data_IF_575542446149
#
_entry.id   IF_575542446149
#
_cell.length_a   1.000
_cell.length_b   1.000
_cell.length_c   1.000
_cell.angle_alpha   90.00
_cell.angle_beta   90.00
_cell.angle_gamma   90.00
#
_symmetry.space_group_name_H-M   'P 1'
#
loop_
_entity.id
_entity.type
_entity.pdbx_description
1 polymer ?
#
# COMPACT_ATOMS: atom_id res chain seq x y z
N UNK A 1 18.36 28.62 -4.23
CA UNK A 1 18.32 27.53 -4.73
C UNK A 1 17.00 27.25 -5.77
N UNK A 2 17.04 27.33 -6.79
CA UNK A 2 15.67 26.65 -7.47
C UNK A 2 15.44 25.53 -7.16
N UNK A 3 13.90 25.93 -7.13
CA UNK A 3 13.09 24.96 -6.71
C UNK A 3 13.56 23.56 -7.25
N UNK A 4 13.99 23.53 -8.38
CA UNK A 4 13.97 22.18 -9.28
C UNK A 4 15.26 21.85 -8.91
N UNK A 5 16.50 22.19 -8.29
CA UNK A 5 17.71 21.51 -7.64
C UNK A 5 16.92 20.62 -6.34
N UNK A 6 16.23 21.01 -5.40
CA UNK A 6 15.51 20.67 -4.51
C UNK A 6 14.64 19.55 -4.60
N UNK A 7 13.67 19.47 -5.98
CA UNK A 7 13.38 18.47 -6.00
C UNK A 7 14.40 17.24 -6.91
N UNK A 8 15.25 17.79 -7.53
CA UNK A 8 16.18 16.17 -8.31
C UNK A 8 17.02 15.98 -7.24
N UNK A 9 17.54 16.93 -5.94
CA UNK A 9 18.32 16.07 -4.58
C UNK A 9 17.45 15.36 -4.25
N UNK A 10 15.92 15.57 -4.15
CA UNK A 10 15.25 14.25 -3.08
C UNK A 10 14.73 13.00 -4.42
N UNK A 11 14.53 13.49 -5.50
CA UNK A 11 14.59 11.85 -6.35
C UNK A 11 16.04 11.05 -6.51
N UNK A 12 17.15 11.79 -6.79
CA UNK A 12 18.55 11.49 -6.43
C UNK A 12 18.85 10.77 -5.41
N UNK A 13 18.33 11.00 -4.23
CA UNK A 13 18.25 10.69 -3.08
C UNK A 13 17.86 9.05 -2.61
N UNK A 14 16.19 9.40 -3.24
CA UNK A 14 15.26 8.63 -3.29
C UNK A 14 15.40 7.13 -3.97
N UNK A 15 16.12 7.34 -5.04
CA UNK A 15 17.06 6.53 -6.21
C UNK A 15 18.19 5.73 -5.14
N UNK A 16 19.23 6.38 -5.42
CA UNK A 16 19.85 5.91 -3.99
C UNK A 16 19.81 5.07 -3.05
N UNK A 17 18.28 5.47 -2.35
CA UNK A 17 18.09 4.25 -1.41
C UNK A 17 17.34 3.39 -2.19
N UNK A 18 16.33 3.33 -3.14
CA UNK A 18 15.81 2.30 -3.32
C UNK A 18 16.42 1.53 -4.07
N UNK A 19 18.16 1.90 -4.99
CA UNK A 19 18.52 0.64 -5.61
C UNK A 19 19.13 -0.13 -4.77
N UNK A 20 20.11 -0.11 -3.57
CA UNK A 20 20.34 -1.24 -2.87
C UNK A 20 19.05 -2.34 -2.64
N UNK A 21 17.87 -2.16 -2.76
CA UNK A 21 16.56 -3.10 -2.46
C UNK A 21 16.49 -4.67 -3.82
N UNK A 22 16.87 -3.68 -5.23
CA UNK A 22 16.46 -4.45 -5.75
C UNK A 22 17.69 -6.06 -5.60
N UNK A 23 18.51 -5.95 -5.00
CA UNK A 23 19.58 -6.94 -4.74
C UNK A 23 19.03 -8.18 -3.89
N UNK A 24 18.61 -7.46 -2.89
CA UNK A 24 17.39 -8.44 -1.73
C UNK A 24 16.13 -8.63 -1.92
N UNK A 25 15.72 -8.07 -3.21
CA UNK A 25 14.69 -8.78 -3.59
C UNK A 25 14.55 -9.53 -5.16
N UNK A 26 15.72 -9.63 -5.35
CA UNK A 26 15.98 -10.45 -6.49
C UNK A 26 15.91 -11.59 -6.44
N UNK A 27 15.89 -12.57 -7.28
CA UNK A 27 15.84 -14.37 -7.19
C UNK A 27 17.55 -14.19 -6.82
N UNK A 28 17.71 -15.29 -5.65
CA UNK A 28 16.67 -16.37 -5.35
C UNK A 28 16.06 -15.99 -4.23
N UNK A 29 15.66 -14.51 -4.09
CA UNK A 29 14.65 -14.24 -2.75
C UNK A 29 13.35 -15.09 -2.91
N UNK A 30 12.01 -15.15 -2.21
CA UNK A 30 10.85 -15.49 -2.23
C UNK A 30 10.29 -14.85 -3.17
N UNK A 31 9.06 -15.57 -3.46
CA UNK A 31 7.89 -14.97 -5.06
C UNK A 31 7.71 -13.49 -4.14
N UNK A 32 7.35 -13.45 -2.90
CA UNK A 32 6.91 -12.27 -2.32
C UNK A 32 8.05 -11.45 -2.28
N UNK A 33 9.25 -11.08 -1.88
CA UNK A 33 9.66 -10.60 -2.30
C UNK A 33 10.25 -9.73 -3.65
N UNK A 34 10.14 -11.34 -4.85
CA UNK A 34 10.21 -10.73 -5.94
C UNK A 34 9.14 -9.86 -6.56
N UNK A 35 7.74 -10.02 -6.08
CA UNK A 35 6.75 -8.91 -6.25
C UNK A 35 7.26 -7.86 -5.62
N UNK A 36 7.76 -7.39 -4.70
CA UNK A 36 8.26 -6.22 -3.97
C UNK A 36 9.68 -5.62 -4.95
N UNK A 37 10.13 -6.62 -5.17
CA UNK A 37 11.61 -6.16 -6.17
C UNK A 37 10.73 -5.54 -7.83
N UNK A 38 9.92 -5.86 -8.17
CA UNK A 38 9.47 -5.83 -9.72
C UNK A 38 9.04 -3.99 -9.19
N UNK A 39 8.15 -4.21 -8.32
CA UNK A 39 7.69 -2.20 -7.98
C UNK A 39 9.05 -1.60 -7.66
N UNK A 40 9.99 -1.69 -7.33
CA UNK A 40 11.43 -1.22 -6.43
C UNK A 40 11.58 -0.76 -8.14
N UNK A 41 11.80 -1.67 -9.36
CA UNK A 41 12.36 -1.55 -10.25
C UNK A 41 11.82 -0.86 -10.96
N UNK A 42 10.33 -1.14 -11.03
CA UNK A 42 9.49 0.04 -11.97
C UNK A 42 9.68 1.41 -11.08
N UNK A 43 9.28 1.76 -10.11
CA UNK A 43 9.46 3.03 -9.06
C UNK A 43 10.91 4.02 -9.69
N UNK A 44 12.08 2.61 -10.17
CA UNK A 44 13.16 3.46 -9.73
C UNK A 44 13.10 4.17 -11.37
N UNK A 45 12.69 3.17 -12.45
CA UNK A 45 13.02 3.79 -13.92
C UNK A 45 12.18 4.83 -13.84
N UNK A 46 10.57 4.92 -13.13
CA UNK A 46 9.96 6.41 -12.94
C UNK A 46 10.49 7.81 -12.37
N UNK A 47 11.11 7.70 -11.81
CA UNK A 47 11.76 8.38 -11.08
C UNK A 47 13.12 8.83 -11.63
N UNK A 48 13.97 7.73 -12.26
CA UNK A 48 15.16 8.08 -13.52
C UNK A 48 14.45 9.17 -14.26
N UNK A 49 13.48 9.10 -14.85
CA UNK A 49 12.63 9.55 -15.72
C UNK A 49 12.75 10.87 -15.31
N UNK A 50 12.02 11.14 -14.37
CA UNK A 50 11.62 12.37 -14.05
C UNK A 50 13.17 13.16 -13.86
N UNK A 51 14.13 12.93 -13.16
CA UNK A 51 15.21 13.24 -12.38
C UNK A 51 16.21 13.76 -13.93
N UNK A 52 15.96 12.83 -14.71
CA UNK A 52 16.13 13.04 -16.05
C UNK A 52 15.79 14.30 -17.14
N UNK A 53 14.54 14.82 -16.58
CA UNK A 53 13.88 15.75 -17.10
C UNK A 53 13.62 17.04 -16.20
N UNK A 54 14.79 16.95 -15.35
CA UNK A 54 15.08 18.28 -14.16
C UNK A 54 16.28 18.51 -13.93
N UNK A 55 16.90 17.45 -15.13
CA UNK A 55 18.91 17.94 -14.90
C UNK A 55 18.70 18.94 -16.17
N UNK A 56 17.90 19.12 -17.17
CA UNK A 56 18.54 20.47 -18.08
C UNK A 56 19.22 20.04 -19.19
N UNK A 57 19.56 18.76 -19.17
CA UNK A 57 20.53 18.11 -19.99
C UNK A 57 20.35 18.45 -21.50
N UNK A 58 19.74 18.62 -21.77
CA UNK A 58 20.24 18.51 -23.43
C UNK A 58 19.17 17.59 -23.79
N UNK A 59 17.90 17.35 -23.49
CA UNK A 59 16.98 16.52 -24.04
C UNK A 59 15.56 17.43 -24.38
N UNK A 60 14.96 16.25 -25.33
CA UNK A 60 13.96 16.75 -25.55
C UNK A 60 12.27 17.32 -24.98
N UNK A 61 12.58 16.78 -24.12
CA UNK A 61 11.31 16.33 -22.84
C UNK A 61 11.83 17.17 -21.54
N UNK A 62 11.19 18.58 -21.23
CA UNK A 62 11.85 19.34 -19.65
C UNK A 62 10.65 19.00 -19.13
N UNK A 63 9.62 19.78 -18.07
CA UNK A 63 8.77 20.21 -16.96
C UNK A 63 8.96 21.33 -17.44
N UNK A 64 8.14 22.09 -18.41
CA UNK A 64 7.63 22.95 -19.28
C UNK A 64 7.29 24.06 -17.70
N UNK A 65 6.52 23.50 -17.15
CA UNK A 65 5.99 24.32 -16.18
C UNK A 65 5.48 23.50 -14.81
N UNK A 66 5.70 23.96 -13.37
CA UNK A 66 5.31 23.13 -11.93
C UNK A 66 4.96 22.05 -12.21
N UNK A 67 3.84 22.47 -12.59
CA UNK A 67 2.24 22.09 -12.89
C UNK A 67 2.74 20.62 -12.96
N UNK A 68 3.21 20.71 -14.76
CA UNK A 68 3.62 19.06 -14.93
C UNK A 68 4.47 18.58 -14.36
N UNK A 69 5.34 19.03 -13.32
CA UNK A 69 6.02 18.22 -12.10
C UNK A 69 5.17 17.67 -11.54
N UNK A 70 4.72 18.43 -10.60
CA UNK A 70 3.82 18.12 -9.37
C UNK A 70 2.55 17.03 -10.35
N UNK A 71 2.25 17.00 -11.56
CA UNK A 71 1.32 15.65 -12.07
C UNK A 71 2.38 14.44 -12.10
N UNK A 72 3.68 14.56 -12.79
CA UNK A 72 4.41 13.61 -12.88
C UNK A 72 4.78 13.19 -11.64
N UNK A 73 4.48 13.38 -10.18
CA UNK A 73 5.20 12.77 -9.48
C UNK A 73 4.00 12.63 -8.83
N UNK A 74 3.13 13.02 -8.54
CA UNK A 74 1.42 12.73 -8.42
C UNK A 74 0.82 11.15 -9.26
N UNK A 75 1.43 11.15 -10.47
CA UNK A 75 1.38 9.60 -10.97
C UNK A 75 2.08 8.59 -10.77
N UNK A 76 3.63 9.14 -10.21
CA UNK A 76 4.52 7.67 -10.03
C UNK A 76 4.68 7.39 -8.58
N UNK A 77 4.39 7.96 -7.69
CA UNK A 77 3.23 8.44 -6.12
C UNK A 77 1.94 6.83 -6.89
N UNK A 78 1.31 7.43 -7.36
CA UNK A 78 -0.19 6.39 -7.47
C UNK A 78 0.47 5.29 -7.70
N UNK A 79 1.17 5.32 -8.97
CA UNK A 79 1.90 3.69 -9.30
C UNK A 79 2.53 3.12 -8.15
N UNK A 80 3.64 3.95 -7.45
CA UNK A 80 4.19 2.96 -6.31
C UNK A 80 2.77 2.57 -4.93
N UNK A 81 2.10 3.40 -4.77
CA UNK A 81 1.02 3.26 -3.54
C UNK A 81 -0.28 1.82 -3.98
N UNK A 82 -0.08 2.34 -5.11
CA UNK A 82 -1.09 1.43 -6.19
C UNK A 82 -0.36 -0.19 -6.24
N UNK A 83 0.92 0.09 -6.96
CA UNK A 83 1.56 -1.48 -6.85
C UNK A 83 2.15 -2.14 -6.02
N UNK A 84 2.72 -1.39 -4.43
CA UNK A 84 2.56 -2.45 -3.13
C UNK A 84 1.39 -2.76 -2.57
N UNK A 85 0.59 -2.46 -2.38
CA UNK A 85 -0.80 -2.53 -1.84
C UNK A 85 -1.31 -3.86 -2.73
N UNK A 86 -1.29 -3.92 -4.10
CA UNK A 86 -1.59 -5.22 -4.77
C UNK A 86 -0.65 -6.67 -4.77
N UNK A 87 0.64 -6.21 -4.68
CA UNK A 87 1.71 -6.97 -4.37
C UNK A 87 1.46 -8.01 -2.77
N UNK A 88 1.22 -6.90 -1.95
CA UNK A 88 0.88 -7.51 -0.89
C UNK A 88 -0.29 -8.53 -0.54
N UNK A 89 -1.25 -7.69 -1.18
CA UNK A 89 -2.64 -8.08 -1.71
C UNK A 89 -2.45 -9.87 -2.53
N UNK A 90 -1.55 -9.79 -2.91
CA UNK A 90 -0.98 -11.11 -4.05
C UNK A 90 -0.63 -12.29 -3.06
N UNK A 91 0.55 -11.48 -2.27
CA UNK A 91 1.42 -12.38 -1.54
C UNK A 91 0.46 -13.18 -0.66
N UNK A 92 -0.65 -12.31 0.14
CA UNK A 92 -1.19 -12.74 1.46
C UNK A 92 -2.15 -13.72 1.15
N UNK A 93 -3.11 -13.91 -0.26
CA UNK A 93 -3.88 -14.79 -0.87
C UNK A 93 -2.63 -16.17 -1.38
N UNK A 94 -1.95 -15.52 -2.20
CA UNK A 94 -0.81 -17.34 -2.16
C UNK A 94 -0.47 -17.77 -0.74
N UNK A 95 -0.28 -16.51 -0.18
CA UNK A 95 0.54 -17.74 1.19
C UNK A 95 -1.03 -18.36 1.94
N UNK A 96 -2.10 -17.74 2.19
CA UNK A 96 -3.36 -18.25 2.42
C UNK A 96 -3.50 -19.64 1.69
N UNK A 97 -3.06 -19.79 0.50
CA UNK A 97 -3.45 -20.79 -0.20
C UNK A 97 -2.81 -22.13 0.07
N UNK A 98 -1.07 -21.56 -0.18
CA UNK A 98 -0.09 -22.34 0.30
C UNK A 98 -0.33 -23.01 1.63
N UNK A 99 -0.41 -22.18 2.77
CA UNK A 99 -0.73 -22.81 4.28
C UNK A 99 -1.95 -23.65 4.25
N UNK A 100 -2.79 -23.41 3.36
CA UNK A 100 -4.60 -24.05 3.97
C UNK A 100 -4.98 -22.70 4.76
N UNK A 101 -5.02 -21.63 4.88
CA UNK A 101 -5.73 -20.45 5.95
C UNK A 101 -7.21 -20.66 5.39
N UNK A 102 -7.94 -20.68 5.66
CA UNK A 102 -9.48 -20.12 5.58
C UNK A 102 -9.75 -19.13 5.79
N UNK A 103 -9.91 -17.92 4.56
CA UNK A 103 -10.47 -17.12 4.80
C UNK A 103 -11.92 -16.52 4.46
N UNK A 104 -12.43 -16.10 5.29
CA UNK A 104 -14.20 -15.68 5.42
C UNK A 104 -14.28 -14.07 5.35
N UNK A 105 -15.21 -13.44 4.53
CA UNK A 105 -15.95 -12.63 4.33
C UNK A 105 -16.28 -11.86 5.34
N UNK A 106 -15.37 -10.75 5.89
CA UNK A 106 -16.09 -10.03 7.15
C UNK A 106 -17.41 -9.42 6.84
N UNK A 107 -17.53 -9.21 5.29
CA UNK A 107 -18.78 -8.52 5.21
C UNK A 107 -19.86 -9.82 4.96
N UNK A 108 -19.88 -10.50 4.62
CA UNK A 108 -20.64 -11.92 4.64
C UNK A 108 -21.07 -12.38 6.11
N UNK A 109 -20.26 -12.62 7.34
CA UNK A 109 -20.23 -12.87 8.28
C UNK A 109 -21.10 -12.14 8.68
N UNK A 110 -20.96 -10.30 8.64
CA UNK A 110 -21.93 -9.86 9.39
C UNK A 110 -23.09 -9.80 8.44
N UNK A 111 -23.37 -9.89 7.09
CA UNK A 111 -24.46 -10.14 6.29
C UNK A 111 -25.77 -11.20 7.21
N UNK A 112 -25.04 -12.43 7.78
CA UNK A 112 -25.06 -13.80 8.43
C UNK A 112 -25.93 -12.85 9.66
N UNK A 113 -25.17 -12.29 11.13
CA UNK A 113 -25.24 -12.31 12.02
C UNK A 113 -26.70 -10.98 12.10
N UNK A 114 -26.66 -9.86 11.04
CA UNK A 114 -27.86 -9.35 11.01
C UNK A 114 -29.21 -10.00 10.64
N UNK A 115 -28.98 -11.01 9.68
CA UNK A 115 -29.81 -12.10 9.42
C UNK A 115 -30.58 -12.58 10.67
N UNK A 116 -29.50 -12.80 11.14
CA UNK A 116 -30.11 -13.97 12.55
C UNK A 116 -30.35 -13.10 13.25
N UNK A 117 -30.40 -11.96 13.62
CA UNK A 117 -30.68 -11.23 14.63
C UNK A 117 -32.34 -10.70 14.25
N UNK A 118 -31.90 -10.39 13.01
CA UNK A 118 -33.81 -10.07 12.67
C UNK A 118 -34.15 -11.04 12.18
N UNK A 119 -34.37 -12.51 12.34
CA UNK A 119 -34.68 -13.62 11.87
C UNK A 119 -36.18 -13.70 11.21
N UNK A 120 -36.84 -13.44 11.86
CA UNK A 120 -37.94 -13.12 12.33
C UNK A 120 -38.95 -12.31 10.91
N UNK A 121 -38.03 -10.89 11.36
CA UNK A 121 -38.61 -9.70 10.39
C UNK A 121 -38.38 -9.78 9.07
N UNK A 122 -37.80 -10.55 8.52
CA UNK A 122 -37.38 -10.50 7.24
C UNK A 122 -37.96 -11.40 6.56
N UNK A 123 -38.27 -11.38 5.16
CA UNK A 123 -38.47 -12.10 3.92
C UNK A 123 -37.23 -12.82 3.40
N UNK A 124 -37.56 -13.81 2.98
CA UNK A 124 -36.41 -14.57 2.03
C UNK A 124 -35.99 -13.65 1.11
N UNK A 125 -36.85 -13.07 0.80
CA UNK A 125 -36.28 -12.23 -0.56
C UNK A 125 -35.08 -11.22 -0.02
N UNK A 126 -35.43 -10.51 1.31
CA UNK A 126 -34.99 -9.41 1.85
C UNK A 126 -33.13 -10.92 2.49
N UNK A 127 -33.41 -11.45 2.95
CA UNK A 127 -32.56 -12.02 3.57
C UNK A 127 -31.76 -12.48 1.81
N UNK A 128 -31.82 -12.71 0.99
CA UNK A 128 -31.50 -12.52 -0.40
C UNK A 128 -30.38 -11.28 -0.33
N UNK A 129 -31.18 -10.30 -0.69
CA UNK A 129 -30.74 -8.99 -0.69
C UNK A 129 -29.58 -8.61 0.10
N UNK A 130 -29.65 -8.74 1.39
CA UNK A 130 -28.68 -8.92 2.24
C UNK A 130 -27.50 -9.17 2.31
N UNK A 131 -27.86 -10.88 1.94
CA UNK A 131 -26.39 -11.31 1.66
C UNK A 131 -25.59 -10.70 0.34
N UNK A 132 -26.33 -10.62 -0.36
CA UNK A 132 -25.63 -10.55 -1.97
C UNK A 132 -24.85 -8.93 -1.71
N UNK A 133 -25.31 -8.18 -0.87
CA UNK A 133 -24.46 -6.56 -0.10
C UNK A 133 -23.29 -7.22 0.64
N UNK A 134 -24.01 -8.18 1.60
CA UNK A 134 -22.40 -8.89 2.07
C UNK A 134 -21.30 -9.39 1.01
N UNK A 135 -21.60 -9.62 -0.20
CA UNK A 135 -20.28 -10.29 -1.28
C UNK A 135 -19.58 -11.26 -0.57
N UNK A 136 -19.27 -12.49 -1.22
CA UNK A 136 -18.66 -13.77 -1.07
C UNK A 136 -16.93 -13.83 -0.83
N UNK A 137 -16.66 -12.30 -1.83
CA UNK A 137 -15.29 -12.30 -1.73
C UNK A 137 -14.56 -11.67 -0.61
N UNK A 138 -13.88 -12.27 -0.01
CA UNK A 138 -12.90 -11.71 0.65
C UNK A 138 -12.33 -10.21 0.68
N UNK A 139 -12.25 -9.03 0.95
CA UNK A 139 -10.96 -8.02 1.21
C UNK A 139 -9.46 -8.27 1.50
N UNK A 140 -8.68 -7.58 0.92
CA UNK A 140 -7.86 -7.12 1.71
C UNK A 140 -7.39 -7.22 3.14
N UNK A 141 -7.96 -6.61 3.87
CA UNK A 141 -8.17 -6.72 5.56
C UNK A 141 -8.37 -7.91 6.01
N UNK A 142 -9.38 -9.18 5.31
CA UNK A 142 -10.12 -10.22 5.41
C UNK A 142 -8.87 -11.24 5.54
N UNK A 143 -7.98 -11.28 4.44
CA UNK A 143 -6.86 -11.80 4.07
C UNK A 143 -5.44 -11.42 4.72
N UNK A 144 -5.26 -10.04 5.16
CA UNK A 144 -4.13 -9.69 6.38
C UNK A 144 -5.35 -10.26 7.87
N UNK A 145 -6.44 -9.95 7.81
CA UNK A 145 -5.95 -10.29 9.21
C UNK A 145 -5.98 -11.81 9.69
N UNK A 146 -6.63 -13.29 8.59
CA UNK A 146 -6.11 -14.08 8.72
C UNK A 146 -4.77 -14.80 8.81
N UNK A 147 -4.20 -14.21 7.77
CA UNK A 147 -2.68 -14.43 8.04
C UNK A 147 -1.97 -14.10 9.30
N UNK A 148 -2.47 -12.39 9.93
CA UNK A 148 -1.61 -12.07 11.07
C UNK A 148 -2.51 -12.62 12.14
N UNK A 149 -3.70 -13.49 11.97
CA UNK A 149 -4.15 -14.20 13.28
C UNK A 149 -3.36 -15.79 13.46
N UNK A 150 -3.03 -16.28 12.07
CA UNK A 150 -2.29 -17.42 11.96
C UNK A 150 -0.96 -17.62 12.26
N UNK A 151 -0.04 -16.37 12.04
CA UNK A 151 1.46 -16.16 12.20
C UNK A 151 1.77 -15.86 12.90
N UNK A 152 0.81 -14.87 13.82
CA UNK A 152 1.92 -13.61 14.56
C UNK A 152 0.92 -14.42 16.10
N UNK A 153 1.56 -14.91 16.99
CA UNK A 153 0.78 -14.68 18.18
C UNK A 153 0.07 -13.35 19.13
N UNK A 154 1.44 -12.91 19.09
CA UNK A 154 1.21 -11.68 20.06
C UNK A 154 -0.07 -10.63 19.43
N UNK A 155 -1.10 -10.12 20.29
CA UNK A 155 -2.16 -9.52 19.78
C UNK A 155 -1.72 -8.01 19.53
N UNK A 156 -0.93 -7.54 19.88
CA UNK A 156 0.26 -6.11 20.14
C UNK A 156 0.36 -6.11 18.55
N UNK A 157 1.10 -6.99 18.43
CA UNK A 157 2.35 -7.00 16.89
C UNK A 157 1.40 -7.19 16.13
N UNK A 158 -0.17 -7.58 15.81
CA UNK A 158 -1.15 -8.03 14.98
C UNK A 158 -1.94 -6.43 14.90
N UNK A 159 -2.31 -5.84 15.78
CA UNK A 159 -2.59 -4.34 15.70
C UNK A 159 -1.64 -3.45 15.05
N UNK A 160 -0.15 -3.86 15.24
CA UNK A 160 0.60 -2.66 14.66
C UNK A 160 0.51 -3.00 13.52
N UNK A 161 0.52 -4.58 12.58
CA UNK A 161 0.59 -4.43 11.85
C UNK A 161 -0.75 -4.21 10.70
N UNK A 162 -1.92 -4.28 11.25
CA UNK A 162 -3.15 -3.62 10.49
C UNK A 162 -3.48 -2.51 10.73
N UNK A 163 -2.77 -1.96 11.60
CA UNK A 163 -2.77 -0.32 11.26
C UNK A 163 -1.99 0.20 10.35
N UNK A 164 -0.65 -0.46 9.95
CA UNK A 164 0.13 0.25 9.11
C UNK A 164 -0.47 -0.48 7.31
N UNK A 165 -1.27 -1.46 7.65
CA UNK A 165 -1.78 -1.65 5.99
C UNK A 165 -2.71 -1.01 5.74
N UNK A 166 -3.75 -0.62 7.12
CA UNK A 166 -4.69 0.19 6.79
C UNK A 166 -4.02 2.16 6.43
N UNK A 167 -3.32 2.39 7.09
CA UNK A 167 -2.48 3.60 6.53
C UNK A 167 -2.47 3.81 5.23
N UNK A 168 -1.49 2.45 4.75
CA UNK A 168 -1.32 2.09 3.49
C UNK A 168 -2.40 2.24 2.66
N UNK A 169 -3.60 1.85 2.63
CA UNK A 169 -4.63 1.57 2.04
C UNK A 169 -5.18 3.19 1.48
N UNK A 170 -5.04 3.78 2.81
CA UNK A 170 -5.26 5.40 2.59
C UNK A 170 -4.16 6.12 1.94
N UNK A 171 -3.08 5.87 2.05
CA UNK A 171 -2.17 6.10 1.31
C UNK A 171 -2.34 6.00 -0.87
N UNK A 172 -2.11 4.87 -0.57
CA UNK A 172 -3.20 4.42 -2.15
C UNK A 172 -3.90 4.88 -2.47
N UNK A 173 -5.36 5.41 -1.98
CA UNK A 173 -6.42 6.34 -2.06
C UNK A 173 -6.31 7.27 -2.81
N UNK A 174 -5.44 8.01 -1.64
CA UNK A 174 -5.30 9.10 -1.63
C UNK A 174 -4.11 10.05 -2.56
N UNK A 175 -3.35 8.74 -2.98
CA UNK A 175 -1.97 9.52 -4.16
C UNK A 175 -2.75 9.97 -4.96
N UNK A 176 -3.83 9.08 -5.60
CA UNK A 176 -4.39 9.44 -6.95
C UNK A 176 -5.34 10.76 -6.94
N UNK A 177 -5.52 11.29 -5.91
CA UNK A 177 -6.25 12.45 -5.91
C UNK A 177 -5.39 13.81 -6.18
N UNK A 178 -6.09 14.68 -6.34
CA UNK A 178 -5.09 16.45 -7.39
C UNK A 178 -5.57 17.08 -5.72
N UNK A 179 -6.46 17.00 -5.19
CA UNK A 179 -6.33 17.71 -3.96
C UNK A 179 -6.79 16.79 -2.72
N UNK A 180 -5.49 16.03 -1.96
CA UNK A 180 -5.88 14.62 -1.00
C UNK A 180 -6.13 15.35 0.03
N UNK A 181 -7.19 15.86 0.27
CA UNK A 181 -8.11 16.01 2.14
C UNK A 181 -8.10 15.63 2.34
N UNK A 182 -7.75 15.06 4.12
CA UNK A 182 -7.86 13.82 4.95
C UNK A 182 -8.85 13.69 5.54
N UNK A 183 -9.71 13.23 5.89
CA UNK A 183 -10.76 13.36 6.44
C UNK A 183 -10.65 12.48 7.69
N UNK A 184 -10.94 13.31 9.36
CA UNK A 184 -10.40 13.13 10.63
C UNK A 184 -10.15 11.58 10.63
N UNK A 185 -10.96 11.01 10.23
CA UNK A 185 -10.63 9.30 10.27
C UNK A 185 -9.48 8.58 9.24
N UNK A 186 -9.09 9.48 8.38
CA UNK A 186 -8.42 9.22 7.22
C UNK A 186 -6.69 9.26 8.22
N UNK A 187 -6.73 10.68 8.78
CA UNK A 187 -5.57 11.26 9.65
C UNK A 187 -4.87 10.69 10.78
N UNK A 188 -6.37 10.07 11.54
CA UNK A 188 -6.07 9.00 12.56
C UNK A 188 -5.70 7.72 12.07
N UNK A 189 -5.62 7.29 10.71
CA UNK A 189 -5.57 5.84 10.43
C UNK A 189 -3.67 5.98 10.08
N UNK A 190 -3.25 7.24 9.29
CA UNK A 190 -2.09 7.81 8.93
C UNK A 190 -0.89 7.99 10.09
N UNK A 191 -1.60 8.10 11.18
CA UNK A 191 -1.08 8.43 12.71
C UNK A 191 -0.59 7.16 13.22
N UNK A 192 -2.02 6.55 13.09
CA UNK A 192 -2.19 5.61 14.28
C UNK A 192 -1.13 3.82 13.24
N UNK A 193 -0.63 4.34 12.11
CA UNK A 193 -0.16 3.13 11.59
C UNK A 193 1.21 4.03 11.10
N UNK A 194 1.74 4.79 11.88
CA UNK A 194 3.44 5.52 11.89
C UNK A 194 3.84 6.19 10.50
N UNK A 195 2.43 6.60 9.93
CA UNK A 195 2.60 7.55 8.65
C UNK A 195 1.84 9.09 8.94
N UNK A 196 2.02 9.66 10.51
CA UNK A 196 1.94 10.97 10.83
C UNK A 196 2.71 11.88 10.02
N UNK A 197 4.14 11.69 10.01
CA UNK A 197 4.88 12.98 9.18
C UNK A 197 4.01 12.84 7.70
N UNK A 198 3.48 12.39 6.91
CA UNK A 198 2.91 12.32 5.80
C UNK A 198 1.69 13.53 6.12
N UNK A 199 1.02 13.69 7.34
CA UNK A 199 0.25 14.89 7.43
C UNK A 199 0.53 16.00 8.05
N UNK A 200 0.03 17.16 6.95
CA UNK A 200 0.77 18.78 6.96
C UNK A 200 -0.50 19.25 8.19
N UNK A 201 0.19 19.92 8.77
CA UNK A 201 -0.45 21.28 9.44
C UNK A 201 -2.30 21.72 8.89
N UNK A 202 -1.91 21.29 7.81
CA UNK A 202 -3.50 22.04 7.70
C UNK A 202 -4.53 20.74 7.17
N UNK A 203 -3.68 19.89 7.98
CA UNK A 203 -4.25 18.13 7.67
C UNK A 203 -4.45 17.74 6.10
N UNK A 204 -3.90 18.22 5.69
CA UNK A 204 -3.28 17.82 4.03
C UNK A 204 -2.49 16.23 3.98
N UNK A 205 -2.66 15.39 2.77
CA UNK A 205 -1.93 14.37 2.56
C UNK A 205 -0.23 15.44 1.89
N UNK A 206 0.77 14.97 2.28
CA UNK A 206 1.72 15.27 1.80
C UNK A 206 2.93 14.03 1.16
N UNK A 207 2.81 13.87 0.21
CA UNK A 207 3.80 12.72 -0.23
C UNK A 207 5.16 13.33 -0.38
N UNK A 208 6.08 12.38 -0.30
CA UNK A 208 7.34 12.95 -0.92
C UNK A 208 8.32 11.21 -1.20
N UNK A 209 8.54 11.09 -2.13
CA UNK A 209 9.41 9.60 -2.83
C UNK A 209 10.87 8.62 -1.88
N UNK A 210 10.84 10.38 -0.72
CA UNK A 210 12.21 9.19 0.14
C UNK A 210 11.30 8.57 0.99
N UNK A 211 9.92 8.63 1.29
CA UNK A 211 9.11 7.39 2.30
C UNK A 211 9.15 6.44 1.87
N UNK A 212 9.47 5.49 0.10
CA UNK A 212 9.44 4.52 -0.28
C UNK A 212 10.12 3.45 -0.04
N UNK A 213 11.43 3.38 0.60
CA UNK A 213 11.94 3.24 1.02
C UNK A 213 11.59 2.60 2.59
N UNK A 214 11.71 3.15 3.51
CA UNK A 214 10.64 3.09 4.47
C UNK A 214 9.59 2.36 4.51
N UNK A 215 8.50 2.65 3.61
CA UNK A 215 7.42 1.63 2.94
C UNK A 215 8.07 0.35 2.71
N UNK A 216 9.15 0.16 1.95
CA UNK A 216 9.58 -1.33 1.51
C UNK A 216 9.75 -2.21 2.47
N UNK A 217 10.86 -1.84 2.96
CA UNK A 217 11.51 -2.21 3.80
C UNK A 217 10.31 -2.66 5.50
N UNK A 218 9.47 -1.67 5.75
CA UNK A 218 8.37 -2.46 6.69
C UNK A 218 7.31 -4.30 5.56
N UNK A 219 7.46 -3.94 4.90
CA UNK A 219 6.48 -4.65 3.69
C UNK A 219 7.44 -5.76 3.50
N UNK A 220 8.42 -5.69 3.69
CA UNK A 220 9.91 -6.63 3.53
C UNK A 220 9.27 -7.76 5.65
N UNK A 221 9.98 -6.35 6.14
CA UNK A 221 9.61 -7.14 7.89
C UNK A 221 8.43 -7.85 7.90
N UNK A 222 7.43 -7.19 7.44
CA UNK A 222 6.15 -8.00 7.68
C UNK A 222 6.47 -9.24 6.74
N UNK A 223 6.67 -9.41 5.99
CA UNK A 223 6.69 -10.59 5.18
C UNK A 223 7.68 -11.82 5.56
N UNK A 224 8.56 -11.28 6.40
CA UNK A 224 9.43 -12.25 7.67
C UNK A 224 8.98 -12.73 8.80
N UNK A 225 8.41 -11.66 9.64
CA UNK A 225 7.55 -11.81 10.71
C UNK A 225 6.18 -12.73 10.38
N UNK A 226 6.09 -13.61 9.08
CA UNK A 226 4.80 -13.86 8.75
C UNK A 226 5.22 -15.33 8.19
N UNK A 227 6.80 -14.91 7.79
CA UNK A 227 7.23 -16.57 7.30
C UNK A 227 7.30 -16.66 5.65
N UNK A 228 6.81 -15.71 5.42
CA UNK A 228 6.87 -15.45 3.92
C UNK A 228 8.33 -15.30 3.09
N UNK A 229 9.48 -15.31 3.62
CA UNK A 229 10.36 -14.98 3.03
C UNK A 229 11.81 -16.47 2.38
N UNK A 230 11.23 -17.45 3.30
CA UNK A 230 12.02 -19.03 3.01
C UNK A 230 11.35 -19.46 1.54
N UNK A 231 12.55 -19.36 0.60
CA UNK A 231 12.01 -20.51 -0.30
C UNK A 231 11.42 -21.70 -0.34
N UNK A 232 10.41 -21.77 -0.94
CA UNK A 232 9.56 -23.13 -1.06
C UNK A 232 10.49 -24.33 -1.88
#
# INVERSE_FOLDING_TARGET
>A
MRPEHVHLKTIEEAIAELHPLTVITSSPASVQYQYVGTIVENTLVLLTAAANSLDQGSRNITFSDFDNWISAMQAIHRSFYSSIHSAVEISLTDFCKDNNIDVSSTRSRKAESLISELCDSLTEKQKRDIRSLGGDNPAFMDYLGAVTKARIEDPTQRKIWNKFFDALSVLRNKASHSHPSLSDSDKKKLIDGGCGALVSEDGNLQLNSRNYKQVIDIVLQFFQVIGAHEAS
#
